data_IF_947863582070
#
_entry.id   IF_947863582070
#
_cell.length_a   1.000
_cell.length_b   1.000
_cell.length_c   1.000
_cell.angle_alpha   90.00
_cell.angle_beta   90.00
_cell.angle_gamma   90.00
#
_symmetry.space_group_name_H-M   'P 1'
#
loop_
_entity.id
_entity.type
_entity.pdbx_description
1 polymer ?
#
# COMPACT_ATOMS: atom_id res chain seq x y z
N UNK A 1 -2.95 -11.14 -19.98
CA UNK A 1 -4.55 -11.47 -20.00
C UNK A 1 -4.71 -11.01 -21.87
N UNK A 2 -4.11 -10.57 -22.67
CA UNK A 2 -4.30 -11.08 -23.89
C UNK A 2 -4.42 -12.27 -24.03
N UNK A 3 -3.45 -13.34 -23.67
CA UNK A 3 -3.46 -14.56 -24.10
C UNK A 3 -5.06 -15.42 -23.67
N UNK A 4 -5.66 -14.90 -22.12
CA UNK A 4 -6.56 -15.10 -21.93
C UNK A 4 -8.08 -15.04 -22.48
N UNK A 5 -7.83 -13.50 -22.87
CA UNK A 5 -8.64 -13.59 -23.91
C UNK A 5 -9.05 -14.07 -25.53
N UNK A 6 -7.99 -14.46 -25.83
CA UNK A 6 -7.88 -14.86 -27.28
C UNK A 6 -7.94 -16.72 -27.56
N UNK A 7 -7.39 -17.02 -25.57
CA UNK A 7 -8.34 -18.22 -25.51
C UNK A 7 -9.55 -18.56 -25.45
N UNK A 8 -10.39 -17.81 -25.11
CA UNK A 8 -11.93 -17.46 -25.15
C UNK A 8 -12.73 -17.56 -26.59
N UNK A 9 -11.90 -16.70 -27.36
CA UNK A 9 -11.58 -16.43 -28.49
C UNK A 9 -11.75 -17.61 -29.55
N UNK A 10 -10.98 -18.46 -28.87
CA UNK A 10 -10.55 -19.64 -30.23
C UNK A 10 -11.39 -20.74 -30.07
N UNK A 11 -11.77 -21.04 -28.04
CA UNK A 11 -12.60 -21.65 -27.60
C UNK A 11 -14.06 -21.47 -28.33
N UNK A 12 -14.65 -19.98 -28.30
CA UNK A 12 -16.19 -19.83 -29.13
C UNK A 12 -15.86 -20.09 -30.27
N UNK A 13 -14.59 -19.66 -31.49
CA UNK A 13 -14.72 -19.87 -32.91
C UNK A 13 -14.69 -21.68 -33.06
N UNK A 14 -14.05 -21.95 -32.30
CA UNK A 14 -14.06 -23.90 -32.06
C UNK A 14 -15.51 -24.48 -31.87
N UNK A 15 -15.98 -23.43 -31.30
CA UNK A 15 -17.88 -23.81 -30.95
C UNK A 15 -17.61 -24.66 -29.51
N UNK A 16 -16.72 -24.52 -29.03
CA UNK A 16 -16.60 -25.45 -27.67
C UNK A 16 -17.24 -24.93 -26.44
N UNK A 17 -17.46 -23.16 -26.22
CA UNK A 17 -18.31 -22.67 -25.57
C UNK A 17 -19.79 -22.04 -26.35
N UNK A 18 -20.01 -21.50 -25.78
CA UNK A 18 -21.71 -20.77 -26.31
C UNK A 18 -21.36 -19.23 -26.29
N UNK A 19 -21.87 -17.94 -26.78
CA UNK A 19 -21.56 -16.97 -27.32
C UNK A 19 -22.15 -16.29 -25.66
N UNK A 20 -23.19 -16.73 -25.03
CA UNK A 20 -22.97 -16.22 -23.42
C UNK A 20 -21.92 -16.65 -22.63
N UNK A 21 -21.82 -17.73 -22.44
CA UNK A 21 -20.30 -18.24 -21.34
C UNK A 21 -19.19 -17.66 -21.63
N UNK A 22 -18.98 -17.28 -23.57
CA UNK A 22 -17.80 -16.31 -23.84
C UNK A 22 -18.10 -15.44 -23.70
N UNK A 23 -19.36 -14.26 -22.91
CA UNK A 23 -19.41 -13.41 -22.50
C UNK A 23 -18.70 -13.43 -21.24
N UNK A 24 -19.72 -14.00 -20.32
CA UNK A 24 -19.10 -14.25 -19.03
C UNK A 24 -17.66 -14.25 -18.50
N UNK A 25 -17.04 -15.52 -19.31
CA UNK A 25 -15.76 -15.86 -19.20
C UNK A 25 -14.83 -14.19 -19.32
N UNK A 26 -15.09 -13.61 -20.70
CA UNK A 26 -14.77 -12.07 -21.04
C UNK A 26 -14.91 -11.10 -19.67
N UNK A 27 -15.84 -11.41 -18.77
CA UNK A 27 -16.25 -10.67 -17.70
C UNK A 27 -15.80 -10.77 -16.46
N UNK A 28 -15.37 -11.95 -16.48
CA UNK A 28 -14.52 -12.54 -15.21
C UNK A 28 -12.92 -12.07 -15.61
N UNK A 29 -12.61 -12.35 -16.92
CA UNK A 29 -10.59 -12.04 -17.13
C UNK A 29 -10.41 -10.14 -17.20
N UNK A 30 -11.99 -9.53 -16.89
CA UNK A 30 -11.70 -7.95 -16.89
C UNK A 30 -11.59 -7.73 -15.36
N UNK A 31 -13.06 -8.36 -14.69
CA UNK A 31 -13.34 -8.13 -13.50
C UNK A 31 -11.57 -8.21 -12.42
N UNK A 32 -10.99 -9.63 -12.91
CA UNK A 32 -9.69 -9.99 -12.30
C UNK A 32 -8.37 -9.19 -13.07
N UNK A 33 -8.60 -8.53 -14.49
CA UNK A 33 -7.66 -7.55 -14.81
C UNK A 33 -7.66 -5.97 -14.10
N UNK A 34 -8.81 -5.82 -13.67
CA UNK A 34 -9.17 -4.29 -13.04
C UNK A 34 -8.66 -4.44 -11.64
N UNK A 35 -8.65 -5.51 -11.03
CA UNK A 35 -8.41 -6.05 -9.60
C UNK A 35 -6.84 -6.07 -9.43
N UNK A 36 -6.16 -6.70 -10.35
CA UNK A 36 -4.84 -6.46 -10.53
C UNK A 36 -3.96 -4.92 -10.94
N UNK A 37 -4.90 -4.55 -11.76
CA UNK A 37 -4.70 -3.30 -11.98
C UNK A 37 -4.29 -2.01 -11.12
N UNK A 38 -5.42 -2.02 -10.05
CA UNK A 38 -5.27 -1.67 -9.07
C UNK A 38 -4.69 -1.67 -8.03
N UNK A 39 -4.15 -3.09 -7.76
CA UNK A 39 -3.30 -3.82 -6.93
C UNK A 39 -1.85 -3.15 -7.34
N UNK A 40 -1.39 -3.62 -8.29
CA UNK A 40 -0.23 -3.25 -9.04
C UNK A 40 0.29 -1.43 -8.63
N UNK A 41 -0.44 -0.57 -8.93
CA UNK A 41 -0.67 0.88 -8.29
C UNK A 41 -0.45 0.86 -6.83
N UNK A 42 -1.57 0.28 -5.76
CA UNK A 42 -1.56 0.11 -4.79
C UNK A 42 -0.02 -0.67 -4.16
N UNK A 43 0.29 -1.30 -4.57
CA UNK A 43 1.66 -1.96 -4.74
C UNK A 43 3.07 -1.22 -4.70
N UNK A 44 2.85 -0.32 -5.96
CA UNK A 44 3.70 0.46 -5.96
C UNK A 44 4.26 1.50 -4.74
N UNK A 45 2.49 2.42 -4.60
CA UNK A 45 2.36 3.58 -3.89
C UNK A 45 3.17 2.45 -1.87
N UNK A 46 2.96 2.12 -1.98
CA UNK A 46 3.26 0.67 -0.11
C UNK A 46 4.77 0.79 -0.52
N UNK A 47 5.32 0.37 -1.52
CA UNK A 47 6.81 0.04 -1.54
C UNK A 47 7.42 1.50 -1.82
N UNK A 48 6.57 2.72 -2.06
CA UNK A 48 7.83 3.65 -2.48
C UNK A 48 7.50 4.46 -0.83
N UNK A 49 6.62 4.60 -0.32
CA UNK A 49 6.35 4.75 1.21
C UNK A 49 7.23 4.25 2.38
N UNK A 50 6.97 2.89 1.67
CA UNK A 50 8.30 2.14 2.84
C UNK A 50 9.53 2.49 2.66
N UNK A 51 10.03 2.86 1.42
CA UNK A 51 11.65 3.58 0.93
C UNK A 51 11.90 4.74 1.82
N UNK A 52 10.94 5.42 1.29
CA UNK A 52 10.92 7.43 1.76
C UNK A 52 10.72 7.24 3.67
N UNK A 53 10.07 6.25 4.41
CA UNK A 53 10.06 5.79 5.45
C UNK A 53 11.52 5.81 5.96
N UNK A 54 11.78 4.33 5.16
CA UNK A 54 13.59 3.64 6.16
C UNK A 54 13.95 5.16 5.33
N UNK A 55 14.71 6.36 4.41
CA UNK A 55 15.17 7.40 4.13
C UNK A 55 15.15 8.55 5.70
N UNK A 56 14.16 8.81 5.58
CA UNK A 56 13.70 9.43 6.91
C UNK A 56 14.28 9.27 8.00
N UNK A 57 13.83 8.05 8.80
CA UNK A 57 14.63 7.51 9.63
C UNK A 57 16.26 7.39 9.58
N UNK A 58 16.48 7.17 8.65
CA UNK A 58 18.53 7.27 8.65
C UNK A 58 18.44 8.73 8.68
N UNK A 59 17.84 9.32 8.46
CA UNK A 59 18.24 10.92 7.86
C UNK A 59 18.09 11.69 9.48
N UNK A 60 16.79 11.20 10.04
CA UNK A 60 16.89 11.95 11.80
C UNK A 60 17.41 11.22 12.66
N UNK A 61 18.29 10.27 12.33
CA UNK A 61 18.99 9.18 13.39
C UNK A 61 20.34 10.06 13.22
N UNK A 62 20.73 10.03 12.25
CA UNK A 62 22.27 10.55 12.34
C UNK A 62 22.82 11.92 12.10
N UNK A 63 21.45 12.83 11.14
CA UNK A 63 21.46 14.26 11.18
C UNK A 63 20.90 14.59 12.97
N UNK A 64 20.04 13.78 13.41
CA UNK A 64 19.90 14.02 14.85
C UNK A 64 21.31 14.06 15.69
N UNK A 65 21.96 13.05 16.09
CA UNK A 65 23.27 12.50 15.68
C UNK A 65 24.13 13.60 16.20
N UNK A 66 24.33 14.24 14.41
CA UNK A 66 25.73 15.10 14.36
C UNK A 66 25.13 16.14 15.24
N UNK A 67 23.99 17.11 14.96
CA UNK A 67 23.34 17.74 15.38
C UNK A 67 23.56 18.09 17.14
N UNK A 68 23.25 17.03 17.62
CA UNK A 68 23.46 16.46 18.78
C UNK A 68 24.94 16.92 19.92
N UNK A 69 26.13 15.98 18.61
CA UNK A 69 27.13 16.44 19.27
C UNK A 69 27.74 17.66 18.63
N UNK A 70 27.57 17.75 17.47
CA UNK A 70 28.24 19.08 16.98
C UNK A 70 27.91 20.89 17.74
N UNK A 71 26.43 20.77 17.73
CA UNK A 71 25.35 22.16 18.16
C UNK A 71 25.12 21.89 19.82
N UNK A 72 24.87 20.46 20.01
CA UNK A 72 24.13 20.90 21.86
C UNK A 72 25.06 20.18 22.94
N UNK A 73 26.27 19.80 22.19
CA UNK A 73 27.50 19.11 23.36
C UNK A 73 27.62 17.77 23.69
N UNK A 74 26.21 17.59 23.43
CA UNK A 74 26.01 16.09 23.87
C UNK A 74 27.11 14.76 23.34
N UNK A 75 27.10 14.06 24.51
CA UNK A 75 27.88 12.97 24.58
C UNK A 75 27.26 12.36 23.34
N UNK A 76 28.20 11.01 22.54
CA UNK A 76 27.34 10.50 20.92
C UNK A 76 26.72 9.32 21.73
N UNK A 77 25.94 9.17 22.80
CA UNK A 77 25.42 7.98 23.79
C UNK A 77 24.21 8.89 23.59
N UNK A 78 24.64 9.82 24.68
CA UNK A 78 23.21 10.73 24.75
C UNK A 78 22.46 11.13 23.50
N UNK A 79 22.93 11.65 22.66
CA UNK A 79 22.48 12.08 21.24
C UNK A 79 22.00 10.92 20.57
N UNK A 80 22.17 9.47 20.75
CA UNK A 80 22.09 8.50 20.02
C UNK A 80 20.44 8.23 20.62
N UNK A 81 20.81 8.34 21.82
CA UNK A 81 19.32 7.97 22.70
C UNK A 81 18.18 8.65 22.76
N UNK A 82 18.50 10.24 22.44
CA UNK A 82 17.61 11.34 22.18
C UNK A 82 16.80 11.31 21.13
N UNK A 83 17.94 11.43 19.88
CA UNK A 83 17.40 11.43 18.35
C UNK A 83 16.37 10.46 18.15
N UNK A 84 17.26 9.17 18.60
CA UNK A 84 16.67 7.80 18.16
C UNK A 84 14.87 7.53 18.69
N UNK A 85 14.63 8.07 20.32
CA UNK A 85 13.76 8.17 20.63
C UNK A 85 12.25 9.35 20.29
N UNK A 86 12.98 10.20 20.08
CA UNK A 86 12.33 11.28 18.90
C UNK A 86 11.83 10.83 17.50
N UNK A 87 13.07 10.26 16.56
CA UNK A 87 12.84 9.53 15.36
C UNK A 87 11.83 9.05 15.74
N UNK A 88 11.51 7.84 16.50
CA UNK A 88 10.63 6.65 16.88
C UNK A 88 9.39 7.41 17.28
N UNK A 89 9.24 8.94 18.22
CA UNK A 89 7.75 9.30 18.51
C UNK A 89 7.54 9.82 17.28
N UNK A 90 8.16 10.43 16.15
CA UNK A 90 7.37 11.12 14.85
C UNK A 90 7.33 9.57 14.19
N UNK A 91 7.37 8.36 14.05
CA UNK A 91 6.82 7.48 13.23
C UNK A 91 5.54 6.97 13.78
N UNK A 92 5.59 6.98 15.52
CA UNK A 92 4.37 6.84 16.08
C UNK A 92 3.27 7.89 16.14
N UNK A 93 3.60 8.98 16.05
CA UNK A 93 2.84 10.18 16.04
C UNK A 93 2.10 10.23 14.33
N UNK A 94 2.83 9.83 13.32
CA UNK A 94 2.37 9.84 12.07
C UNK A 94 1.44 8.45 11.76
N UNK A 95 1.96 7.58 12.27
CA UNK A 95 1.33 6.21 12.06
C UNK A 95 0.30 5.29 12.65
N UNK A 96 -0.24 6.01 14.26
CA UNK A 96 -0.94 5.53 15.09
C UNK A 96 -2.48 6.46 14.58
N UNK A 97 -2.73 7.79 14.12
CA UNK A 97 -3.64 8.41 13.94
C UNK A 97 -4.05 7.50 12.37
N UNK A 98 -3.44 7.39 11.28
CA UNK A 98 -3.43 6.88 10.11
C UNK A 98 -4.24 4.91 10.44
N UNK A 99 -3.81 4.54 11.48
CA UNK A 99 -4.41 3.39 11.41
C UNK A 99 -5.44 3.49 11.86
N UNK A 100 -5.91 4.33 12.93
CA UNK A 100 -7.51 4.60 13.67
C UNK A 100 -8.12 4.99 12.53
N UNK A 101 -7.94 5.62 12.18
CA UNK A 101 -8.72 6.00 10.16
C UNK A 101 -8.98 5.22 9.24
N UNK A 102 -7.97 4.42 9.05
CA UNK A 102 -8.46 3.18 8.05
C UNK A 102 -9.08 2.65 8.82
N UNK A 103 -9.09 1.88 10.22
CA UNK A 103 -10.02 0.77 10.95
C UNK A 103 -11.44 1.67 10.74
N UNK A 104 -11.37 3.15 11.35
CA UNK A 104 -12.68 3.69 10.99
C UNK A 104 -13.26 3.84 9.84
N UNK A 105 -12.46 4.25 8.87
CA UNK A 105 -13.35 4.01 7.62
C UNK A 105 -13.74 2.74 6.89
N UNK A 106 -13.00 1.88 7.52
CA UNK A 106 -13.40 0.31 6.92
C UNK A 106 -15.04 -0.31 7.84
N UNK A 107 -15.15 0.41 8.94
CA UNK A 107 -16.35 0.05 9.52
C UNK A 107 -17.22 0.30 9.43
N UNK A 108 -16.77 1.52 8.18
CA UNK A 108 -18.23 2.62 7.90
C UNK A 108 -18.46 2.16 6.23
N UNK A 109 -17.51 1.61 5.55
CA UNK A 109 -17.83 1.07 4.27
C UNK A 109 -18.16 0.05 4.33
N UNK A 110 -18.34 -1.22 5.75
CA UNK A 110 -18.51 -2.52 5.87
C UNK A 110 -20.59 -1.79 6.43
N UNK A 111 -20.55 -0.89 7.14
CA UNK A 111 -22.19 -0.48 7.56
C UNK A 111 -22.80 -0.30 6.35
N UNK A 112 -22.15 0.81 5.74
CA UNK A 112 -23.07 1.22 4.29
C UNK A 112 -23.21 0.48 3.53
N UNK A 113 -22.58 -0.35 3.14
CA UNK A 113 -22.93 -1.41 2.11
C UNK A 113 -24.58 -2.15 2.69
N UNK A 114 -24.72 -2.36 4.10
CA UNK A 114 -25.65 -3.19 4.23
C UNK A 114 -26.91 -2.71 4.19
N UNK A 115 -26.58 -1.10 3.82
CA UNK A 115 -27.95 -0.13 4.03
C UNK A 115 -28.57 -0.92 2.46
N UNK A 116 -27.82 -1.33 1.61
CA UNK A 116 -28.19 -1.06 -0.42
C UNK A 116 -28.56 -2.29 -0.74
N UNK A 117 -28.66 -3.55 -0.08
CA UNK A 117 -29.69 -4.44 -0.54
C UNK A 117 -31.14 -4.35 0.17
#
# INVERSE_FOLDING_TARGET
MPGKQMAIDADLNAGLISQDEALRRREEVSQEADFYGAMDGASKFVRGDAIAGILILLINVLGGIAIGMLQHNLSATDAAQNYTLLTIGDGLVAQIPSMLLSTAAAIIVTRVSSAQD
#
